data_IF_729950495703
#
_entry.id   IF_729950495703
#
_cell.length_a   1.000
_cell.length_b   1.000
_cell.length_c   1.000
_cell.angle_alpha   90.00
_cell.angle_beta   90.00
_cell.angle_gamma   90.00
#
_symmetry.space_group_name_H-M   'P 1'
#
loop_
_entity.id
_entity.type
_entity.pdbx_description
1 polymer ?
#
# COMPACT_ATOMS: atom_id res chain seq x y z
N UNK A 1 -12.42 -15.14 18.96
CA UNK A 1 -11.09 -13.99 19.17
C UNK A 1 -10.26 -13.72 17.95
N UNK A 2 -9.46 -12.97 18.04
CA UNK A 2 -7.85 -12.52 17.22
C UNK A 2 -7.34 -12.82 18.25
N UNK A 3 -6.76 -13.49 17.42
CA UNK A 3 -5.26 -14.56 17.56
C UNK A 3 -4.35 -14.07 16.82
N UNK A 4 -3.13 -13.63 17.88
CA UNK A 4 -2.02 -13.11 17.32
C UNK A 4 -0.41 -13.91 17.11
N UNK A 5 -0.31 -13.72 16.05
CA UNK A 5 0.66 -14.47 15.31
C UNK A 5 1.58 -14.81 16.18
N UNK A 6 2.29 -13.07 16.30
CA UNK A 6 3.25 -12.46 17.05
C UNK A 6 2.88 -11.66 17.78
N UNK A 7 3.68 -11.26 19.04
CA UNK A 7 4.04 -9.83 19.89
C UNK A 7 4.93 -9.66 20.45
N UNK A 8 5.30 -8.31 20.12
CA UNK A 8 6.66 -7.86 20.78
C UNK A 8 6.39 -8.10 22.63
N UNK A 9 7.71 -7.88 22.74
CA UNK A 9 8.06 -8.54 24.09
C UNK A 9 7.97 -7.05 25.32
N UNK A 10 7.51 -5.84 24.78
CA UNK A 10 7.26 -4.73 25.32
C UNK A 10 5.60 -4.09 24.67
N UNK A 11 5.06 -5.25 23.80
CA UNK A 11 3.48 -5.12 23.38
C UNK A 11 3.79 -4.28 22.64
N UNK A 12 4.56 -2.95 22.21
CA UNK A 12 4.16 -1.96 21.03
C UNK A 12 3.81 -2.82 19.82
N UNK A 13 3.84 -4.01 19.15
CA UNK A 13 3.77 -4.72 18.09
C UNK A 13 2.89 -5.95 18.22
N UNK A 14 1.81 -5.65 17.36
CA UNK A 14 1.32 -7.36 17.31
C UNK A 14 1.40 -7.53 15.81
N UNK A 15 1.39 -8.88 15.33
CA UNK A 15 1.73 -9.02 13.87
C UNK A 15 0.28 -10.34 13.92
N UNK A 16 -0.64 -10.06 13.28
CA UNK A 16 -1.75 -11.28 13.12
C UNK A 16 -1.78 -11.64 11.56
N UNK A 17 -1.86 -12.68 10.95
CA UNK A 17 -2.28 -13.57 10.23
C UNK A 17 -3.82 -14.08 9.87
N UNK A 18 -3.85 -13.73 8.85
CA UNK A 18 -5.11 -14.05 8.06
C UNK A 18 -5.47 -13.16 7.20
N UNK A 19 -6.95 -13.35 6.86
CA UNK A 19 -7.29 -12.71 5.85
C UNK A 19 -8.68 -11.20 6.19
N UNK A 20 -7.99 -9.89 6.08
CA UNK A 20 -8.24 -8.51 6.11
C UNK A 20 -9.80 -8.63 6.27
N UNK A 21 -10.68 -9.06 5.55
CA UNK A 21 -11.93 -8.46 5.53
C UNK A 21 -12.76 -9.35 6.78
N UNK A 22 -12.12 -10.30 7.22
CA UNK A 22 -12.40 -11.30 8.24
C UNK A 22 -11.87 -10.85 9.73
N UNK A 23 -10.49 -10.50 9.83
CA UNK A 23 -10.29 -9.73 10.97
C UNK A 23 -9.96 -8.35 11.29
N UNK A 24 -10.53 -7.07 10.04
CA UNK A 24 -10.91 -5.78 10.40
C UNK A 24 -12.18 -5.75 11.18
N UNK A 25 -12.86 -6.54 10.70
CA UNK A 25 -14.55 -6.30 11.88
C UNK A 25 -14.15 -6.40 13.26
N UNK A 26 -13.47 -7.37 13.49
CA UNK A 26 -13.16 -7.71 14.87
C UNK A 26 -12.72 -6.67 15.85
N UNK A 27 -11.75 -5.72 15.46
CA UNK A 27 -10.95 -4.70 16.36
C UNK A 27 -12.48 -4.26 16.90
N UNK A 28 -12.24 -3.94 18.46
CA UNK A 28 -13.18 -2.78 18.97
C UNK A 28 -13.26 -1.40 19.02
N UNK A 29 -11.55 -1.42 18.80
CA UNK A 29 -11.27 0.03 18.52
C UNK A 29 -10.88 0.69 17.46
N UNK A 30 -10.68 2.30 17.13
CA UNK A 30 -10.32 2.43 16.02
C UNK A 30 -9.17 2.80 15.46
N UNK A 31 -8.30 3.01 14.43
CA UNK A 31 -7.10 3.09 14.09
C UNK A 31 -6.57 5.03 13.99
N UNK A 32 -5.54 5.38 14.14
CA UNK A 32 -4.87 6.63 13.87
C UNK A 32 -4.83 6.82 12.76
N UNK A 33 -3.76 5.40 11.61
CA UNK A 33 -3.78 5.17 10.93
C UNK A 33 -3.29 4.19 10.60
N UNK A 34 -3.94 4.16 8.72
CA UNK A 34 -3.59 2.56 8.25
C UNK A 34 -2.67 3.00 7.17
N UNK A 35 -2.20 1.88 7.03
CA UNK A 35 -0.74 1.41 6.36
C UNK A 35 -1.07 0.36 5.07
N UNK A 36 -1.71 0.60 3.67
CA UNK A 36 -2.71 -0.83 3.15
C UNK A 36 -1.54 -0.99 2.17
N UNK A 37 -1.16 -2.11 1.94
CA UNK A 37 -0.45 -2.57 0.53
C UNK A 37 -1.18 -4.09 -0.26
N UNK A 38 -1.85 -3.37 -0.90
CA UNK A 38 -3.11 -4.50 -1.11
C UNK A 38 -2.45 -5.02 -2.43
N UNK A 39 -3.05 -6.17 -2.76
CA UNK A 39 -2.62 -7.17 -4.04
C UNK A 39 -2.76 -5.85 -5.32
N UNK A 40 -1.43 -6.12 -6.18
CA UNK A 40 -1.84 -4.88 -7.23
C UNK A 40 -2.39 -5.74 -8.81
N UNK A 41 -3.03 -7.30 -8.80
CA UNK A 41 -3.58 -7.56 -9.77
C UNK A 41 -2.41 -8.26 -10.68
N UNK A 42 -1.71 -8.57 -10.68
CA UNK A 42 -0.04 -8.95 -11.47
C UNK A 42 -0.15 -9.42 -12.23
N UNK A 43 -0.69 -11.32 -12.10
CA UNK A 43 -0.93 -12.06 -12.15
C UNK A 43 -1.26 -12.72 -13.27
N UNK A 44 -0.92 -12.10 -14.31
CA UNK A 44 -1.84 -12.63 -15.95
C UNK A 44 -0.58 -13.06 -16.41
N UNK A 45 -0.22 -14.28 -16.74
CA UNK A 45 0.86 -14.66 -17.06
C UNK A 45 1.95 -14.05 -17.70
N UNK A 46 2.52 -12.82 -16.69
CA UNK A 46 3.64 -11.94 -17.56
C UNK A 46 4.93 -12.11 -16.93
N UNK A 47 5.76 -12.03 -17.52
CA UNK A 47 7.15 -12.02 -17.54
C UNK A 47 7.83 -10.70 -17.11
N UNK A 48 8.54 -11.16 -16.25
CA UNK A 48 9.28 -10.06 -15.94
C UNK A 48 11.15 -10.73 -15.81
N UNK A 49 12.11 -9.72 -16.10
CA UNK A 49 13.86 -10.08 -15.45
C UNK A 49 13.90 -9.33 -14.11
N UNK A 50 14.29 -10.81 -13.16
CA UNK A 50 15.50 -10.60 -12.21
C UNK A 50 16.81 -10.94 -12.55
N UNK A 51 17.75 -10.28 -11.52
CA UNK A 51 18.93 -10.19 -12.42
C UNK A 51 19.34 -10.59 -13.43
N UNK A 52 19.20 -10.35 -14.75
CA UNK A 52 19.05 -10.83 -15.93
C UNK A 52 18.66 -12.28 -16.52
N UNK A 53 17.54 -12.72 -15.88
CA UNK A 53 16.68 -14.20 -16.08
C UNK A 53 15.38 -13.39 -15.99
N UNK A 54 14.76 -14.13 -17.01
CA UNK A 54 13.10 -14.26 -17.36
C UNK A 54 12.24 -15.11 -16.04
N UNK A 55 11.88 -14.54 -15.67
CA UNK A 55 10.68 -14.85 -14.27
C UNK A 55 9.57 -14.53 -14.52
N UNK A 56 8.84 -16.09 -14.21
CA UNK A 56 7.17 -15.44 -14.06
C UNK A 56 6.71 -14.04 -13.18
N UNK A 57 5.79 -13.41 -12.97
CA UNK A 57 5.23 -12.60 -12.42
C UNK A 57 4.24 -12.97 -11.52
N UNK A 58 3.38 -14.13 -11.79
CA UNK A 58 2.50 -15.22 -11.10
C UNK A 58 2.45 -15.55 -9.82
N UNK A 59 1.78 -14.56 -8.39
CA UNK A 59 2.32 -14.85 -7.30
C UNK A 59 1.11 -15.53 -6.87
N UNK A 60 -0.14 -16.40 -7.32
CA UNK A 60 -0.90 -16.97 -6.64
C UNK A 60 -2.16 -16.31 -7.49
N UNK A 61 -3.40 -17.37 -7.11
CA UNK A 61 -4.77 -16.92 -7.18
C UNK A 61 -5.50 -15.74 -7.01
N UNK A 62 -4.79 -15.36 -5.82
CA UNK A 62 -4.96 -14.34 -4.96
C UNK A 62 -4.99 -12.72 -5.84
N UNK A 63 -4.10 -12.93 -6.81
CA UNK A 63 -3.41 -11.50 -7.50
C UNK A 63 -3.76 -11.72 -9.34
N UNK A 64 -4.89 -12.81 -9.51
CA UNK A 64 -4.93 -12.84 -10.52
C UNK A 64 -6.19 -11.71 -11.27
N UNK A 65 -5.83 -10.74 -11.94
CA UNK A 65 -7.05 -10.27 -13.09
C UNK A 65 -8.47 -10.41 -12.98
N UNK A 66 -9.20 -10.17 -12.65
CA UNK A 66 -10.82 -10.80 -12.86
C UNK A 66 -11.35 -9.33 -13.80
N UNK A 67 -10.55 -8.99 -14.31
CA UNK A 67 -11.27 -7.79 -14.77
C UNK A 67 -11.48 -6.43 -13.65
N UNK A 68 -11.51 -5.19 -14.22
CA UNK A 68 -12.02 -3.85 -14.20
C UNK A 68 -12.90 -3.62 -13.00
N UNK A 69 -14.36 -4.33 -12.80
CA UNK A 69 -15.27 -4.05 -12.00
C UNK A 69 -14.78 -5.45 -10.95
N UNK A 70 -14.51 -6.20 -11.02
CA UNK A 70 -13.85 -7.22 -9.83
C UNK A 70 -12.84 -6.43 -9.08
N UNK A 71 -11.99 -5.73 -9.76
CA UNK A 71 -10.90 -5.04 -8.75
C UNK A 71 -11.75 -3.42 -8.52
N UNK A 72 -12.69 -2.90 -8.76
CA UNK A 72 -13.00 -1.64 -8.50
C UNK A 72 -13.93 -2.25 -7.33
N UNK A 73 -14.66 -3.84 -7.42
CA UNK A 73 -15.66 -3.93 -6.17
C UNK A 73 -14.89 -4.46 -4.99
N UNK A 74 -13.41 -4.92 -5.40
CA UNK A 74 -12.76 -5.37 -4.39
C UNK A 74 -12.21 -4.22 -3.45
N UNK A 75 -11.84 -3.15 -4.29
CA UNK A 75 -10.97 -1.90 -3.61
C UNK A 75 -12.06 -1.58 -2.68
N UNK A 76 -13.15 -1.00 -3.01
CA UNK A 76 -14.18 -0.20 -2.53
C UNK A 76 -14.79 -1.23 -1.24
N UNK A 77 -14.62 -2.38 -0.89
CA UNK A 77 -15.07 -3.34 0.17
C UNK A 77 -14.07 -2.83 0.62
N UNK A 78 -12.70 -3.44 0.99
CA UNK A 78 -11.43 -2.92 1.67
C UNK A 78 -11.59 -1.69 2.22
N UNK A 79 -11.74 -0.64 1.68
CA UNK A 79 -11.54 0.68 1.85
C UNK A 79 -12.89 1.04 2.27
N UNK A 80 -13.89 0.49 2.39
CA UNK A 80 -15.21 0.62 3.32
C UNK A 80 -14.60 -0.01 4.97
N UNK A 81 -14.24 -1.11 4.92
CA UNK A 81 -13.42 -2.04 5.96
C UNK A 81 -12.57 -1.00 6.74
N UNK A 82 -11.65 -0.56 5.99
CA UNK A 82 -10.69 0.27 6.95
C UNK A 82 -11.38 2.06 7.04
N UNK A 83 -12.28 2.66 5.91
CA UNK A 83 -12.84 3.75 7.28
C UNK A 83 -13.85 3.68 8.06
N UNK A 84 -14.46 1.95 8.34
CA UNK A 84 -15.30 2.12 9.70
C UNK A 84 -14.32 2.12 10.86
N UNK A 85 -12.81 1.41 10.67
CA UNK A 85 -11.84 1.37 11.40
C UNK A 85 -11.20 2.66 12.09
N UNK A 86 -11.20 3.36 11.34
CA UNK A 86 -10.32 4.71 11.47
C UNK A 86 -11.00 5.64 12.37
N UNK A 87 -10.21 6.57 13.12
CA UNK A 87 -10.64 7.42 13.86
C UNK A 87 -11.46 8.95 12.81
N UNK A 88 -12.06 9.95 13.59
CA UNK A 88 -11.90 11.08 12.42
C UNK A 88 -11.49 11.31 11.88
N UNK A 89 -10.18 11.95 13.06
CA UNK A 89 -9.03 12.59 12.54
C UNK A 89 -7.84 11.58 11.77
N UNK A 90 -8.23 10.39 11.61
CA UNK A 90 -7.34 9.03 10.87
C UNK A 90 -6.93 9.53 9.77
N UNK A 91 -5.78 8.98 9.39
CA UNK A 91 -5.36 8.84 7.81
C UNK A 91 -5.05 7.27 7.02
N UNK A 92 -5.06 7.36 5.82
CA UNK A 92 -5.31 5.69 5.26
C UNK A 92 -3.74 6.29 4.17
N UNK A 93 -3.03 5.49 3.87
CA UNK A 93 -2.15 5.33 2.93
C UNK A 93 -2.04 4.28 1.89
N UNK A 94 -1.65 3.90 0.93
CA UNK A 94 -2.24 3.38 0.02
C UNK A 94 -1.59 3.19 -1.04
N UNK A 95 -0.34 1.88 -0.86
CA UNK A 95 0.49 2.15 -2.15
C UNK A 95 0.25 0.73 -3.47
N UNK A 96 0.62 1.58 -4.07
CA UNK A 96 -0.14 0.48 -5.70
C UNK A 96 0.81 0.78 -6.64
N UNK A 97 0.89 0.22 -7.63
CA UNK A 97 1.44 0.49 -9.16
C UNK A 97 -0.03 1.32 -10.31
N UNK A 98 0.44 1.22 -10.95
CA UNK A 98 -0.35 2.10 -12.03
C UNK A 98 -2.07 0.85 -12.47
N UNK A 99 -1.29 0.12 -12.18
CA UNK A 99 -2.75 -0.98 -12.59
C UNK A 99 -3.62 -1.27 -11.81
N UNK A 100 -3.14 -1.00 -10.24
CA UNK A 100 -4.50 -0.35 -9.27
C UNK A 100 -4.49 0.70 -8.40
N UNK A 101 -3.65 2.01 -8.79
CA UNK A 101 -4.02 2.70 -7.83
C UNK A 101 -5.10 3.54 -8.46
N UNK A 102 -5.51 3.92 -9.64
CA UNK A 102 -6.84 4.36 -9.86
C UNK A 102 -7.85 4.40 -9.70
N UNK A 103 -8.28 3.02 -9.52
CA UNK A 103 -9.31 2.13 -8.73
C UNK A 103 -9.59 2.12 -7.50
N UNK A 104 -8.13 2.52 -6.73
CA UNK A 104 -8.09 2.64 -5.41
C UNK A 104 -8.55 3.87 -4.94
N UNK A 105 -8.17 5.18 -5.71
CA UNK A 105 -8.22 6.51 -5.39
C UNK A 105 -9.42 6.98 -5.64
N UNK A 106 -10.04 5.86 -6.78
CA UNK A 106 -11.49 6.07 -7.27
C UNK A 106 -12.58 5.56 -5.47
N UNK A 107 -12.29 4.57 -5.53
CA UNK A 107 -12.93 3.80 -4.12
C UNK A 107 -12.81 4.69 -2.87
N UNK A 108 -11.41 5.33 -2.64
CA UNK A 108 -11.51 6.08 -1.70
C UNK A 108 -12.07 7.40 -1.55
N UNK A 109 -12.08 7.86 -2.62
CA UNK A 109 -13.63 9.12 -3.04
C UNK A 109 -15.00 8.48 -2.84
N UNK A 110 -15.41 7.66 -3.60
CA UNK A 110 -17.14 7.14 -3.14
C UNK A 110 -17.07 6.30 -2.17
N UNK A 111 -15.87 6.44 -1.10
CA UNK A 111 -16.08 6.41 0.33
C UNK A 111 -16.01 7.09 0.89
N UNK A 112 -15.71 8.63 0.58
CA UNK A 112 -16.34 10.08 1.04
C UNK A 112 -14.53 10.23 1.73
N UNK A 113 -13.80 9.65 1.18
CA UNK A 113 -12.11 10.54 1.96
C UNK A 113 -11.83 11.70 1.23
N UNK A 114 -11.11 12.32 1.65
CA UNK A 114 -10.32 13.36 0.96
C UNK A 114 -9.12 13.25 0.91
N UNK A 115 -8.41 12.98 -0.34
CA UNK A 115 -7.10 12.92 -1.09
C UNK A 115 -6.31 13.95 -0.73
N UNK A 116 -5.26 13.60 -0.08
CA UNK A 116 -4.22 14.69 0.23
C UNK A 116 -3.06 15.11 -0.72
N UNK A 117 -2.48 13.82 -0.93
CA UNK A 117 -1.57 13.65 -1.61
C UNK A 117 -1.05 12.81 -2.23
N UNK A 118 -1.38 11.82 -4.04
CA UNK A 118 -0.82 10.85 -4.56
C UNK A 118 1.15 10.83 -4.61
N UNK A 119 1.50 10.52 -3.61
CA UNK A 119 2.43 9.98 -3.50
C UNK A 119 3.41 10.04 -4.94
N UNK A 120 4.46 9.97 -5.23
CA UNK A 120 5.04 9.46 -6.74
C UNK A 120 6.55 8.70 -5.67
N UNK A 121 6.70 7.43 -5.55
CA UNK A 121 7.74 7.06 -5.27
C UNK A 121 8.57 7.05 -6.75
N UNK A 122 9.94 7.38 -7.04
CA UNK A 122 10.40 7.28 -8.54
C UNK A 122 12.04 6.64 -7.84
N UNK A 123 11.59 5.49 -8.59
CA UNK A 123 13.08 4.26 -8.54
C UNK A 123 14.46 5.21 -9.00
N UNK A 124 15.47 5.03 -8.51
CA UNK A 124 16.37 4.92 -8.74
C UNK A 124 17.37 4.20 -9.87
N UNK A 125 16.10 3.21 -9.14
CA UNK A 125 17.15 1.64 -9.96
C UNK A 125 15.92 0.57 -10.76
N UNK A 126 15.42 1.46 -11.85
CA UNK A 126 14.17 0.77 -12.29
C UNK A 126 14.49 -0.38 -13.27
N UNK A 127 13.54 -1.56 -13.37
CA UNK A 127 14.08 -2.56 -14.34
C UNK A 127 13.75 -1.99 -15.75
N UNK A 128 14.63 -2.61 -16.83
CA UNK A 128 14.51 -2.15 -17.81
C UNK A 128 13.06 -2.26 -18.27
N UNK A 129 12.89 -2.29 -19.81
CA UNK A 129 11.34 -2.39 -20.17
C UNK A 129 12.26 -3.53 -21.43
N UNK A 130 11.54 -4.48 -21.65
CA UNK A 130 12.33 -5.95 -22.39
C UNK A 130 11.50 -5.53 -24.15
N UNK A 131 10.58 -5.02 -24.10
CA UNK A 131 10.06 -4.51 -25.38
C UNK A 131 10.35 -3.34 -26.01
N UNK A 132 11.10 -2.68 -25.47
CA UNK A 132 11.34 -1.22 -25.93
C UNK A 132 10.13 -0.78 -26.83
N UNK A 133 8.94 -0.98 -26.24
CA UNK A 133 7.65 -0.31 -26.70
C UNK A 133 7.13 1.02 -26.14
N UNK A 134 7.54 1.00 -25.54
CA UNK A 134 7.06 2.12 -24.11
C UNK A 134 7.71 2.45 -22.92
N UNK A 135 7.81 3.57 -22.38
CA UNK A 135 8.73 3.89 -21.94
C UNK A 135 8.71 2.72 -20.21
N UNK A 136 10.00 2.78 -20.09
CA UNK A 136 10.42 1.98 -18.06
C UNK A 136 9.33 2.49 -17.47
N UNK A 137 8.96 1.28 -16.62
CA UNK A 137 8.38 2.03 -15.47
C UNK A 137 8.91 1.98 -14.19
N UNK A 138 9.12 3.33 -14.46
CA UNK A 138 10.08 3.88 -12.99
C UNK A 138 9.58 4.54 -11.76
N UNK A 139 8.06 4.71 -11.61
CA UNK A 139 7.26 4.69 -10.80
C UNK A 139 6.19 3.70 -9.88
N UNK A 140 6.43 3.92 -8.74
CA UNK A 140 5.24 3.65 -7.54
C UNK A 140 4.04 4.24 -7.28
N UNK A 141 3.48 4.52 -6.69
CA UNK A 141 2.43 5.64 -5.98
C UNK A 141 1.69 4.87 -4.68
N UNK A 142 1.87 6.26 -3.91
CA UNK A 142 1.18 6.22 -2.41
C UNK A 142 0.17 6.93 -2.30
N UNK A 143 -1.32 6.87 -2.14
CA UNK A 143 -2.33 7.58 -1.99
C UNK A 143 -2.36 7.72 -0.62
N UNK A 144 -2.27 9.01 -0.37
CA UNK A 144 -2.26 9.76 0.90
C UNK A 144 -3.91 10.08 1.37
N UNK A 145 -4.88 9.36 2.11
CA UNK A 145 -6.11 10.02 2.27
C UNK A 145 -6.73 10.45 3.77
N UNK A 146 -7.53 11.43 4.32
CA UNK A 146 -8.02 11.52 5.55
C UNK A 146 -9.46 11.34 5.43
N UNK A 147 -10.10 10.72 6.63
CA UNK A 147 -11.69 10.32 7.06
C UNK A 147 -12.50 11.48 6.92
N UNK A 148 -12.40 12.30 7.62
CA UNK A 148 -12.91 13.58 7.57
C UNK A 148 -12.49 14.67 7.17
N UNK A 149 -13.74 15.31 6.14
CA UNK A 149 -13.57 16.24 5.14
C UNK A 149 -13.36 17.73 6.04
N UNK A 150 -13.96 17.79 7.49
CA UNK A 150 -13.67 19.41 8.44
C UNK A 150 -12.53 18.64 9.59
N UNK A 151 -12.68 17.64 10.49
CA UNK A 151 -11.31 17.64 11.21
C UNK A 151 -9.81 17.78 10.92
N UNK A 152 -8.85 18.34 11.44
CA UNK A 152 -7.90 18.26 10.85
C UNK A 152 -7.13 16.43 11.50
N UNK A 153 -6.19 15.81 10.53
CA UNK A 153 -5.58 14.82 10.79
C UNK A 153 -4.31 15.44 11.13
N UNK A 154 -3.48 14.96 11.97
CA UNK A 154 -1.75 14.80 12.52
C UNK A 154 -1.16 15.28 11.08
N UNK A 155 -0.45 15.52 11.33
CA UNK A 155 0.72 16.22 10.52
C UNK A 155 2.23 17.02 11.11
N UNK A 156 3.09 16.16 11.07
CA UNK A 156 4.29 16.28 11.95
C UNK A 156 5.14 17.62 10.61
N UNK A 157 4.40 18.90 10.32
CA UNK A 157 5.22 19.57 9.23
C UNK A 157 7.02 20.07 9.83
N UNK A 158 7.10 20.45 10.88
CA UNK A 158 8.56 20.35 11.00
C UNK A 158 9.57 19.18 10.88
N UNK A 159 9.04 17.90 11.30
CA UNK A 159 9.96 16.99 11.11
C UNK A 159 9.95 16.69 9.69
N UNK A 160 8.81 16.68 9.19
CA UNK A 160 8.91 16.49 7.65
C UNK A 160 9.86 17.15 6.70
N UNK A 161 9.96 18.91 7.07
CA UNK A 161 10.51 19.76 6.79
C UNK A 161 12.28 19.24 7.23
N UNK A 162 12.71 18.99 8.20
CA UNK A 162 13.99 18.77 8.83
C UNK A 162 14.19 17.65 7.80
N UNK A 163 13.65 16.23 7.29
CA UNK A 163 13.80 15.56 6.72
C UNK A 163 14.03 15.72 5.43
N UNK A 164 13.47 16.64 4.54
CA UNK A 164 13.75 17.41 3.52
C UNK A 164 14.71 18.21 3.46
N UNK A 165 15.89 18.36 4.10
CA UNK A 165 16.98 19.44 4.51
C UNK A 165 16.35 21.05 4.85
N UNK A 166 15.57 21.54 5.52
CA UNK A 166 14.87 22.30 5.72
C UNK A 166 13.83 22.84 4.76
N UNK A 167 13.75 22.35 3.51
CA UNK A 167 12.47 22.51 2.65
C UNK A 167 11.22 21.69 3.39
N UNK A 168 9.81 22.23 2.68
CA UNK A 168 9.19 21.79 2.25
C UNK A 168 8.69 20.47 1.93
N UNK A 169 8.39 19.47 2.48
CA UNK A 169 8.41 17.81 1.96
C UNK A 169 7.56 18.16 0.25
N UNK A 170 7.56 17.26 -0.61
CA UNK A 170 6.80 17.47 -1.63
C UNK A 170 6.75 16.16 -1.72
N UNK A 171 5.76 15.93 -2.67
CA UNK A 171 5.29 14.43 -3.24
C UNK A 171 5.98 13.68 -3.90
N UNK A 172 7.13 13.97 -4.61
CA UNK A 172 8.25 13.08 -5.85
C UNK A 172 9.38 12.79 -4.50
N UNK A 173 9.30 11.05 -4.23
CA UNK A 173 10.16 10.20 -3.57
C UNK A 173 11.13 9.40 -4.35
N UNK A 174 12.43 10.19 -4.45
CA UNK A 174 13.44 9.49 -5.19
C UNK A 174 14.17 9.03 -4.39
N UNK A 175 13.86 7.20 -4.22
CA UNK A 175 14.04 6.23 -3.68
C UNK A 175 14.92 5.14 -4.51
N UNK A 176 16.06 3.93 -3.92
CA UNK A 176 15.86 3.34 -5.11
C UNK A 176 14.74 1.54 -4.23
N UNK A 177 14.89 1.10 -5.66
CA UNK A 177 14.00 0.27 -5.44
C UNK A 177 14.62 -1.02 -4.30
N UNK A 178 13.97 -1.95 -3.31
CA UNK A 178 15.11 -2.94 -2.49
C UNK A 178 15.54 -3.39 -3.07
N UNK A 179 16.76 -3.21 -2.50
CA UNK A 179 18.23 -4.00 -2.82
C UNK A 179 18.70 -5.62 -2.64
N UNK A 180 19.11 -6.12 -2.97
CA UNK A 180 19.15 -7.87 -3.01
C UNK A 180 19.39 -8.19 -1.59
N UNK A 181 19.79 -7.34 -1.09
CA UNK A 181 19.50 -7.69 0.90
C UNK A 181 18.54 -7.97 1.66
N UNK A 182 17.51 -6.74 1.14
CA UNK A 182 16.19 -6.91 1.51
C UNK A 182 15.09 -8.04 1.18
N UNK A 183 15.65 -8.68 0.23
CA UNK A 183 14.82 -9.91 -0.49
C UNK A 183 15.41 -10.73 0.62
N UNK A 184 16.53 -11.14 1.18
CA UNK A 184 17.07 -12.23 1.91
C UNK A 184 15.88 -12.38 3.30
N UNK A 185 15.69 -11.52 4.17
CA UNK A 185 14.69 -10.95 5.17
C UNK A 185 13.31 -11.38 4.42
N UNK A 186 13.19 -11.38 3.14
CA UNK A 186 11.69 -11.52 2.70
C UNK A 186 11.29 -13.23 2.13
N UNK A 187 12.04 -14.48 3.33
CA UNK A 187 11.82 -15.50 3.13
C UNK A 187 10.60 -16.62 3.42
N UNK A 188 9.58 -15.61 3.92
CA UNK A 188 8.24 -15.69 4.27
C UNK A 188 7.36 -15.80 2.99
N UNK A 189 6.57 -16.93 3.05
CA UNK A 189 5.48 -17.36 2.15
C UNK A 189 5.07 -15.44 1.55
N UNK A 190 4.12 -15.92 -0.01
CA UNK A 190 3.46 -14.27 -0.04
C UNK A 190 1.93 -13.98 0.17
N UNK A 191 2.04 -13.85 1.76
CA UNK A 191 1.20 -12.94 2.38
C UNK A 191 1.34 -11.19 2.11
N UNK A 192 0.74 -10.72 1.39
CA UNK A 192 0.76 -9.44 1.39
C UNK A 192 0.14 -8.64 2.40
N UNK A 193 0.92 -8.15 3.64
CA UNK A 193 0.52 -7.69 4.85
C UNK A 193 0.41 -6.33 5.39
N UNK A 194 -1.05 -6.09 5.19
CA UNK A 194 -1.60 -4.75 5.59
C UNK A 194 -1.53 -4.50 6.98
N UNK A 195 -0.26 -3.17 6.98
CA UNK A 195 -0.05 -2.79 8.53
C UNK A 195 -0.58 -1.99 9.15
N UNK A 196 -1.37 -2.28 10.24
CA UNK A 196 -2.10 -1.06 11.45
C UNK A 196 -1.00 -0.71 12.19
N UNK A 197 -0.82 0.44 12.29
CA UNK A 197 -0.15 1.09 13.29
C UNK A 197 -1.04 1.60 14.10
N UNK A 198 -1.57 1.32 15.65
CA UNK A 198 -2.13 2.13 16.74
C UNK A 198 -1.43 3.58 16.84
#
# INVERSE_FOLDING_TARGET
MISSYYKSCNHDFTLLEGDCFKLLPQFKFEFDMIFADPPYFLSNDGISIQSGKIVSVNKGDWDKNRGIEALNEFNLHWITLCREKLKNNGTIWVSGTYHNIFSVANALQQTGFRILNVITWAKTNPPPNISCRFFTYSTEFIVWARKSKTQPHYYNYELMKNINGGKQMTDVWCLPAIARWGKILRKTPHTKTVKFIS
#
